data_IF_620256931072
#
_entry.id   IF_620256931072
#
_cell.length_a   1.000
_cell.length_b   1.000
_cell.length_c   1.000
_cell.angle_alpha   90.00
_cell.angle_beta   90.00
_cell.angle_gamma   90.00
#
_symmetry.space_group_name_H-M   'P 1'
#
loop_
_entity.id
_entity.type
_entity.pdbx_description
1 polymer ?
#
# COMPACT_ATOMS: atom_id res chain seq x y z
N UNK A 1 -8.70 15.11 -10.77
CA UNK A 1 -7.23 14.83 -10.81
C UNK A 1 -6.61 13.71 -10.23
N UNK A 2 -5.87 13.22 -10.91
CA UNK A 2 -4.94 11.66 -9.81
C UNK A 2 -3.53 11.95 -9.93
N UNK A 3 -3.02 12.05 -8.71
CA UNK A 3 -1.41 12.46 -8.56
C UNK A 3 -0.66 10.64 -7.89
N UNK A 4 0.26 10.31 -8.86
CA UNK A 4 1.31 9.11 -8.23
C UNK A 4 2.02 9.39 -7.53
N UNK A 5 2.29 8.71 -6.36
CA UNK A 5 3.13 8.31 -5.45
C UNK A 5 4.30 7.45 -5.78
N UNK A 6 5.32 7.75 -5.41
CA UNK A 6 6.15 6.82 -5.85
C UNK A 6 6.56 6.24 -4.36
N UNK A 7 7.01 5.04 -4.24
CA UNK A 7 7.86 4.35 -2.89
C UNK A 7 8.74 5.66 -2.09
N UNK A 8 9.13 6.51 -2.23
CA UNK A 8 10.30 7.22 -1.52
C UNK A 8 9.33 8.74 -1.65
N UNK A 9 8.72 8.96 -2.08
CA UNK A 9 7.91 9.87 -1.91
C UNK A 9 6.79 10.13 -0.82
N UNK A 10 6.71 11.26 -0.23
CA UNK A 10 5.80 11.43 0.86
C UNK A 10 4.47 11.69 0.66
N UNK A 11 3.86 11.04 1.52
CA UNK A 11 2.13 11.16 1.20
C UNK A 11 2.01 11.47 2.53
N UNK A 12 1.25 12.83 2.79
CA UNK A 12 0.91 13.38 4.27
C UNK A 12 -0.49 12.90 4.64
N UNK A 13 -1.28 12.26 3.21
CA UNK A 13 -2.75 11.66 3.40
C UNK A 13 -2.91 10.30 3.26
N UNK A 14 -1.75 9.48 3.68
CA UNK A 14 -1.19 8.03 3.36
C UNK A 14 -1.83 7.24 4.91
N UNK A 15 -2.85 6.04 4.77
CA UNK A 15 -3.05 5.25 5.54
C UNK A 15 -3.02 3.52 5.09
N UNK A 16 -2.55 3.02 6.12
CA UNK A 16 -2.33 1.75 5.89
C UNK A 16 -3.51 0.73 6.76
N UNK A 17 -4.65 -0.09 5.89
CA UNK A 17 -5.52 -0.76 7.00
C UNK A 17 -5.38 -2.24 6.56
N UNK A 18 -6.09 -2.61 7.77
CA UNK A 18 -5.94 -4.23 7.58
C UNK A 18 -7.04 -4.68 6.84
N UNK A 19 -7.17 -5.21 5.76
CA UNK A 19 -8.73 -5.53 5.53
C UNK A 19 -8.58 -7.35 5.08
N UNK A 20 -9.70 -8.08 5.44
CA UNK A 20 -9.76 -9.35 5.06
C UNK A 20 -8.06 -9.95 5.13
N UNK A 21 -7.36 -9.46 6.35
CA UNK A 21 -6.18 -10.36 6.91
C UNK A 21 -5.20 -10.12 5.59
N UNK A 22 -5.56 -8.63 4.83
CA UNK A 22 -4.48 -8.40 3.83
C UNK A 22 -3.76 -6.87 4.84
N UNK A 23 -2.93 -6.48 3.93
CA UNK A 23 -2.95 -4.85 4.57
C UNK A 23 -3.51 -4.50 2.93
N UNK A 24 -3.76 -2.48 2.84
CA UNK A 24 -4.15 -2.33 2.13
C UNK A 24 -3.84 -1.08 2.54
N UNK A 25 -3.50 -0.10 1.41
CA UNK A 25 -3.03 0.93 0.89
C UNK A 25 -4.18 2.38 0.70
N UNK A 26 -4.50 3.29 1.78
CA UNK A 26 -5.93 3.86 1.99
C UNK A 26 -5.27 5.39 1.90
N UNK A 27 -6.34 6.20 2.04
CA UNK A 27 -6.19 7.77 2.57
C UNK A 27 -7.23 8.13 3.59
N UNK A 28 -6.39 9.26 4.43
CA UNK A 28 -6.91 10.08 5.25
C UNK A 28 -8.44 10.79 4.51
N UNK A 29 -8.18 10.67 3.59
CA UNK A 29 -9.71 11.83 3.12
C UNK A 29 -10.15 10.23 2.36
N UNK A 30 -11.81 10.35 2.88
CA UNK A 30 -12.28 9.55 2.14
C UNK A 30 -12.47 9.85 1.06
N UNK A 31 -12.57 11.22 0.26
CA UNK A 31 -12.72 11.77 -0.90
C UNK A 31 -11.87 11.00 -1.81
N UNK A 32 -10.54 10.24 -1.21
CA UNK A 32 -9.55 10.14 -2.15
C UNK A 32 -9.77 8.49 -2.12
N UNK A 33 -9.91 8.00 -3.20
CA UNK A 33 -9.27 6.96 -3.69
C UNK A 33 -7.43 6.78 -4.04
N UNK A 34 -7.79 5.20 -3.65
CA UNK A 34 -5.43 4.80 -3.64
C UNK A 34 -5.62 3.73 -4.90
N UNK A 35 -4.85 3.25 -5.58
CA UNK A 35 -4.71 2.53 -6.81
C UNK A 35 -3.63 1.86 -6.87
N UNK A 36 -2.74 0.84 -6.32
CA UNK A 36 -1.61 0.73 -6.82
C UNK A 36 -1.26 0.35 -7.86
N UNK A 37 0.14 0.94 -8.47
CA UNK A 37 0.00 1.21 -9.89
C UNK A 37 1.49 0.37 -10.48
N UNK A 38 2.65 0.00 -9.80
CA UNK A 38 3.96 -0.53 -9.52
C UNK A 38 4.11 -1.21 -8.17
N UNK A 39 4.63 -2.35 -8.94
CA UNK A 39 4.95 -2.87 -7.36
C UNK A 39 6.32 -3.33 -7.87
N UNK A 40 7.48 -3.79 -7.16
CA UNK A 40 8.75 -3.78 -7.69
C UNK A 40 9.59 -4.80 -5.89
N UNK A 41 10.15 -5.82 -6.21
CA UNK A 41 10.71 -6.36 -5.37
C UNK A 41 12.27 -5.91 -5.70
N UNK A 42 12.98 -5.82 -4.59
CA UNK A 42 14.79 -5.21 -4.45
C UNK A 42 14.93 -5.97 -3.49
N UNK A 43 15.51 -6.99 -3.29
CA UNK A 43 15.90 -8.03 -2.45
C UNK A 43 14.81 -8.49 -1.89
N UNK A 44 14.84 -8.17 -0.04
CA UNK A 44 13.25 -8.52 0.80
C UNK A 44 12.55 -7.62 0.52
N UNK A 45 12.66 -6.66 -0.09
CA UNK A 45 11.61 -5.26 0.04
C UNK A 45 10.83 -4.76 -0.71
N UNK A 46 9.48 -5.20 -0.83
CA UNK A 46 8.36 -4.48 -1.82
C UNK A 46 8.34 -3.20 -1.94
N UNK A 47 8.75 -2.83 -3.32
CA UNK A 47 8.31 -1.26 -3.24
C UNK A 47 6.95 -0.96 -4.04
N UNK A 48 6.56 -0.45 -3.59
CA UNK A 48 4.84 0.41 -3.67
C UNK A 48 4.64 1.33 -4.41
N UNK A 49 4.31 1.57 -5.52
CA UNK A 49 3.71 2.91 -6.09
C UNK A 49 2.71 3.16 -6.27
N UNK A 50 1.79 3.47 -5.96
CA UNK A 50 0.41 4.08 -6.31
C UNK A 50 -0.12 5.30 -6.91
N UNK A 51 -1.57 5.25 -7.16
CA UNK A 51 -2.08 6.75 -7.54
C UNK A 51 -3.26 6.82 -6.64
N UNK A 52 -3.51 8.06 -6.01
CA UNK A 52 -4.37 8.95 -5.41
C UNK A 52 -5.02 9.85 -6.13
N UNK A 53 -6.58 9.88 -5.86
CA UNK A 53 -7.73 10.69 -6.48
C UNK A 53 -8.95 10.21 -6.65
N UNK A 54 -9.64 11.40 -6.70
CA UNK A 54 -11.20 11.22 -6.71
C UNK A 54 -12.02 10.41 -7.75
N UNK A 55 -11.74 10.51 -8.76
CA UNK A 55 -11.62 9.52 -9.88
C UNK A 55 -10.55 8.33 -10.29
N UNK A 56 -9.84 7.65 -9.37
CA UNK A 56 -9.23 6.51 -9.86
C UNK A 56 -9.96 5.40 -10.67
N UNK A 57 -11.01 5.70 -11.81
CA UNK A 57 -11.88 4.59 -12.40
C UNK A 57 -12.60 3.86 -11.28
N UNK A 58 -14.14 3.82 -12.14
CA UNK A 58 -15.11 3.25 -11.01
C UNK A 58 -14.87 1.89 -11.58
N UNK A 59 -13.71 1.33 -11.61
CA UNK A 59 -13.36 -0.10 -11.50
C UNK A 59 -13.38 -0.50 -10.02
N UNK A 60 -14.42 -1.64 -9.65
CA UNK A 60 -14.60 -1.95 -8.39
C UNK A 60 -13.28 -2.76 -7.96
N UNK A 61 -12.62 -2.40 -8.03
CA UNK A 61 -11.52 -3.83 -7.81
C UNK A 61 -10.51 -2.74 -6.42
N UNK A 62 -11.36 -2.70 -5.02
CA UNK A 62 -10.66 -2.68 -3.99
C UNK A 62 -9.72 -3.52 -3.53
N UNK A 63 -9.58 -4.77 -4.48
CA UNK A 63 -8.37 -5.29 -4.62
C UNK A 63 -6.87 -4.58 -4.81
N UNK A 64 -7.05 -3.64 -6.03
CA UNK A 64 -6.12 -2.85 -6.62
C UNK A 64 -5.18 -2.03 -5.36
N UNK A 65 -5.53 -1.82 -4.35
CA UNK A 65 -4.87 -1.21 -3.07
C UNK A 65 -4.75 -2.06 -2.31
N UNK A 66 -5.16 -3.40 -2.49
CA UNK A 66 -4.03 -4.28 -1.83
C UNK A 66 -2.54 -4.94 -1.46
N UNK A 67 -2.02 -4.38 -0.65
CA UNK A 67 -0.54 -4.93 -0.44
C UNK A 67 -0.16 -6.28 -1.09
N UNK A 68 0.27 -6.77 -2.22
CA UNK A 68 0.26 -8.30 -2.10
C UNK A 68 1.84 -8.91 -1.73
N UNK A 69 1.51 -9.74 -0.52
CA UNK A 69 2.70 -9.83 0.58
C UNK A 69 2.86 -11.35 0.16
N UNK A 70 4.09 -12.00 -0.11
CA UNK A 70 4.23 -13.34 -0.33
C UNK A 70 5.42 -13.50 0.88
N UNK A 71 6.04 -14.81 1.38
CA UNK A 71 6.66 -15.51 2.53
C UNK A 71 8.06 -15.02 1.99
N UNK A 72 8.40 -14.44 0.88
CA UNK A 72 10.00 -14.06 0.81
C UNK A 72 9.39 -12.45 1.16
N UNK A 73 8.31 -11.76 0.86
CA UNK A 73 8.56 -10.09 1.15
C UNK A 73 8.76 -10.06 2.99
N UNK A 74 10.19 -9.30 3.10
CA UNK A 74 10.11 -9.04 4.74
C UNK A 74 9.70 -7.67 4.89
N UNK A 75 9.66 -6.65 3.92
CA UNK A 75 9.58 -5.51 4.13
C UNK A 75 8.94 -4.95 3.18
N UNK A 76 8.06 -3.44 3.46
CA UNK A 76 7.17 -3.08 2.46
C UNK A 76 7.65 -1.28 2.05
N UNK A 77 8.26 -1.09 1.09
CA UNK A 77 8.33 0.55 1.35
C UNK A 77 7.46 1.14 0.31
N UNK A 78 6.37 2.51 0.62
CA UNK A 78 5.43 3.20 0.07
C UNK A 78 5.28 4.51 0.60
N UNK A 79 5.27 5.37 0.37
CA UNK A 79 4.52 7.03 0.66
C UNK A 79 6.13 7.71 1.58
N UNK A 80 7.05 7.38 1.20
CA UNK A 80 7.97 6.90 1.70
C UNK A 80 8.21 6.64 3.61
N UNK A 81 8.01 5.68 3.80
CA UNK A 81 7.77 4.93 4.76
C UNK A 81 8.20 3.32 4.54
N UNK A 82 8.91 2.72 5.40
CA UNK A 82 9.23 1.41 5.56
C UNK A 82 8.03 0.67 6.88
N UNK A 83 7.48 -0.84 6.21
CA UNK A 83 7.09 -1.69 6.97
C UNK A 83 7.47 -2.32 6.80
N UNK A 84 7.84 -3.51 8.28
CA UNK A 84 7.90 -4.88 8.26
C UNK A 84 6.77 -5.81 7.94
N UNK A 85 6.90 -6.32 7.18
CA UNK A 85 5.92 -7.50 7.43
C UNK A 85 5.90 -8.34 8.39
N UNK A 86 4.65 -8.95 8.89
CA UNK A 86 4.72 -9.75 10.16
C UNK A 86 3.43 -11.07 9.78
N UNK A 87 3.73 -11.79 10.06
CA UNK A 87 2.99 -13.32 9.58
C UNK A 87 1.97 -13.21 11.13
N UNK A 88 0.44 -13.10 10.65
CA UNK A 88 -0.41 -13.41 11.69
C UNK A 88 -1.64 -14.26 11.91
N UNK A 89 -2.45 -14.76 12.71
CA UNK A 89 -3.10 -15.93 12.68
C UNK A 89 -4.44 -15.99 11.38
N UNK A 90 -4.34 -14.42 11.10
CA UNK A 90 -4.92 -14.20 9.61
C UNK A 90 -5.15 -14.01 8.52
N UNK A 91 -3.35 -14.09 8.55
CA UNK A 91 -2.58 -13.56 7.16
C UNK A 91 -1.38 -13.29 7.44
N UNK A 92 -0.91 -11.36 6.61
CA UNK A 92 -0.08 -10.59 6.58
C UNK A 92 -0.78 -9.51 7.22
N UNK A 93 0.24 -9.23 8.38
CA UNK A 93 -0.10 -7.30 9.04
C UNK A 93 1.24 -6.55 8.37
N UNK A 94 1.20 -5.12 8.40
CA UNK A 94 2.58 -4.52 8.13
C UNK A 94 2.84 -3.29 9.28
N UNK A 95 3.56 -3.16 10.29
CA UNK A 95 4.19 -2.53 10.75
C UNK A 95 5.06 -1.84 10.83
N UNK A 96 4.88 -0.46 11.05
CA UNK A 96 5.71 0.76 10.83
C UNK A 96 7.05 0.33 11.41
N UNK A 97 8.05 0.78 10.67
CA UNK A 97 9.73 0.82 11.24
C UNK A 97 9.81 1.89 11.45
N UNK A 98 10.23 2.40 13.09
CA UNK A 98 10.73 3.61 13.30
C UNK A 98 11.93 4.15 12.76
#
# INVERSE_FOLDING_TARGET
MSSKVGPTQEDSAFMLVQDNGQPRISSLSSAIQTQITKQEMVGDTLLVTYKRGAFLGRTRSWTRSRVPLNEQTTTVQCANRRFRVVKTDQGFALEPLK
#
